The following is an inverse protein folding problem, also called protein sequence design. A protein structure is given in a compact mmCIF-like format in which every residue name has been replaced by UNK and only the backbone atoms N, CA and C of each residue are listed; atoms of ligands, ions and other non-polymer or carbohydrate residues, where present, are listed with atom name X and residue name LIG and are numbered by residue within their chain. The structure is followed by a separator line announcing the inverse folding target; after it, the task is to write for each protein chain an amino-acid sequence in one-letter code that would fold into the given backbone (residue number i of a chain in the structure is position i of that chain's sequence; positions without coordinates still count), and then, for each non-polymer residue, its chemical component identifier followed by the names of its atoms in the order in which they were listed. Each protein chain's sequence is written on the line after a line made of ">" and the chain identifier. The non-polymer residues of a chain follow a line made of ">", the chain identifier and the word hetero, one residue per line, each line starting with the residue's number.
data_IF_472198785988
#
_entry.id   IF_472198785988
#
_cell.length_a   1.000
_cell.length_b   1.000
_cell.length_c   1.000
_cell.angle_alpha   90.00
_cell.angle_beta   90.00
_cell.angle_gamma   90.00
#
_symmetry.space_group_name_H-M   'P 1'
#
loop_
_entity.id
_entity.type
_entity.pdbx_description
1 polymer ?
#
# COMPACT_ATOMS: atom_id res chain seq x y z
N UNK A 1 -1.87 -3.46 5.13
CA UNK A 1 -1.26 -4.69 5.85
C UNK A 1 0.23 -4.87 5.69
N UNK A 2 0.93 -4.71 7.16
CA UNK A 2 2.15 -5.08 7.22
C UNK A 2 2.75 -6.62 7.89
N UNK A 3 3.34 -7.14 6.51
CA UNK A 3 3.29 -8.73 6.59
C UNK A 3 4.93 -8.33 7.26
N UNK A 4 6.09 -7.97 7.43
CA UNK A 4 7.12 -8.23 8.08
C UNK A 4 8.10 -7.10 7.95
N UNK A 5 8.74 -6.97 9.12
CA UNK A 5 9.94 -5.79 9.06
C UNK A 5 11.08 -5.54 9.92
N UNK A 6 11.49 -6.97 9.66
CA UNK A 6 12.51 -7.43 10.67
C UNK A 6 14.21 -6.78 10.03
N UNK A 7 13.92 -6.50 9.07
CA UNK A 7 15.18 -4.94 8.29
C UNK A 7 14.78 -3.92 8.55
N UNK A 8 13.70 -3.60 8.79
CA UNK A 8 13.24 -2.11 8.65
C UNK A 8 11.92 -1.62 8.31
N UNK A 9 11.61 -0.41 8.21
CA UNK A 9 10.47 -0.04 7.92
C UNK A 9 9.28 -0.75 6.87
N UNK A 10 8.33 -0.83 6.88
CA UNK A 10 7.62 -1.49 5.85
C UNK A 10 7.20 -0.89 4.82
N UNK A 11 7.60 -1.58 3.54
CA UNK A 11 7.31 -1.10 2.40
C UNK A 11 6.18 -1.29 1.00
N UNK A 12 5.67 -0.77 0.42
CA UNK A 12 4.26 -1.02 -0.05
C UNK A 12 3.90 -0.22 -1.06
N UNK A 13 2.92 -0.78 -2.11
CA UNK A 13 2.25 0.15 -2.83
C UNK A 13 0.78 0.23 -2.36
N UNK A 14 0.06 1.18 -2.64
CA UNK A 14 -1.65 1.19 -2.96
C UNK A 14 -2.53 1.10 -3.82
N UNK A 15 -3.32 -0.03 -4.27
CA UNK A 15 -4.03 0.01 -5.06
C UNK A 15 -5.34 0.24 -4.95
N UNK A 16 -5.62 0.60 -5.82
CA UNK A 16 -7.31 1.05 -5.99
C UNK A 16 -7.36 0.39 -7.27
N UNK A 17 -8.34 -0.66 -6.78
CA UNK A 17 -8.71 -1.79 -8.02
C UNK A 17 -10.60 -2.14 -7.71
N UNK A 18 -11.47 -2.32 -8.50
CA UNK A 18 -12.87 -3.44 -7.63
C UNK A 18 -12.54 -4.80 -7.56
N UNK A 19 -11.33 -5.39 -7.40
CA UNK A 19 -10.77 -6.48 -7.19
C UNK A 19 -9.94 -6.98 -6.46
N UNK A 20 -9.89 -5.71 -5.41
CA UNK A 20 -8.83 -5.91 -4.22
C UNK A 20 -9.41 -6.69 -3.06
N UNK A 21 -8.46 -7.92 -2.93
CA UNK A 21 -9.19 -8.76 -1.71
C UNK A 21 -7.72 -8.34 -0.72
N UNK A 22 -8.44 -9.38 0.39
CA UNK A 22 -7.24 -9.12 1.49
C UNK A 22 -6.34 -10.02 1.12
N UNK A 23 -6.52 -11.34 0.21
CA UNK A 23 -5.48 -12.45 0.21
C UNK A 23 -4.71 -12.01 -0.80
N UNK A 24 -5.56 -11.34 -2.26
CA UNK A 24 -3.94 -10.61 -2.61
C UNK A 24 -3.11 -9.71 -2.49
N UNK A 25 -3.80 -8.89 -1.60
CA UNK A 25 -3.30 -7.71 -0.06
C UNK A 25 -2.06 -8.15 0.81
N UNK A 26 -2.39 -9.24 1.11
CA UNK A 26 -1.39 -10.04 1.51
C UNK A 26 -0.50 -11.11 0.74
N UNK A 27 -0.93 -11.52 -0.07
CA UNK A 27 0.26 -12.35 -0.97
C UNK A 27 1.36 -11.16 -1.39
N UNK A 28 0.99 -10.01 -1.93
CA UNK A 28 1.50 -8.66 -2.45
C UNK A 28 2.53 -8.58 -1.37
N UNK A 29 1.60 -8.29 -0.39
CA UNK A 29 2.73 -7.75 0.87
C UNK A 29 3.98 -8.73 1.22
N UNK A 30 3.92 -10.21 1.05
CA UNK A 30 4.74 -10.92 1.37
C UNK A 30 5.98 -11.24 0.47
N UNK A 31 5.28 -10.59 -1.04
CA UNK A 31 6.34 -10.81 -1.97
C UNK A 31 6.76 -9.18 -1.88
N UNK A 32 6.60 -8.36 -1.56
CA UNK A 32 7.50 -7.03 -1.15
C UNK A 32 8.49 -7.61 -0.30
N UNK A 33 8.59 -8.10 0.89
CA UNK A 33 8.95 -8.61 1.71
C UNK A 33 10.79 -9.49 0.67
N UNK A 34 9.95 -10.56 0.47
CA UNK A 34 10.95 -10.84 -0.28
C UNK A 34 11.75 -10.33 -1.27
N UNK A 35 11.35 -9.38 -2.02
CA UNK A 35 11.49 -8.22 -3.32
C UNK A 35 13.06 -7.60 -2.57
N UNK A 36 12.25 -6.82 -1.24
CA UNK A 36 13.29 -5.91 -0.37
C UNK A 36 14.64 -6.59 -0.28
N UNK A 37 14.39 -8.05 0.42
CA UNK A 37 15.58 -8.64 0.83
C UNK A 37 16.09 -9.15 0.01
N UNK A 38 16.25 -9.35 -0.96
CA UNK A 38 16.73 -9.82 -2.57
C UNK A 38 17.45 -9.02 -3.29
N UNK A 39 17.28 -7.84 -2.88
CA UNK A 39 17.57 -6.41 -3.23
C UNK A 39 18.42 -5.64 -2.31
N UNK A 40 18.58 -6.28 -1.03
CA UNK A 40 19.54 -5.99 0.13
C UNK A 40 18.96 -4.42 0.36
N UNK A 41 17.61 -4.34 0.63
CA UNK A 41 17.20 -3.11 1.02
C UNK A 41 16.64 -3.13 2.27
N UNK A 42 17.19 -2.35 3.27
CA UNK A 42 16.53 -2.23 4.77
C UNK A 42 15.51 -1.80 4.92
N UNK A 43 14.70 -2.82 4.66
CA UNK A 43 12.61 -2.26 4.49
C UNK A 43 12.39 -3.47 4.67
N UNK A 44 11.05 -3.73 5.23
CA UNK A 44 10.34 -4.95 5.08
C UNK A 44 9.32 -4.74 3.96
N UNK A 45 8.10 -5.28 4.39
CA UNK A 45 6.93 -5.89 2.98
C UNK A 45 5.49 -5.41 3.74
N UNK A 46 4.70 -4.72 3.08
CA UNK A 46 3.39 -4.22 3.18
C UNK A 46 3.26 -4.00 1.74
N UNK A 47 1.39 -4.19 1.63
CA UNK A 47 0.71 -3.24 0.88
C UNK A 47 -0.79 -2.98 1.44
N UNK A 48 -1.37 -1.83 0.61
CA UNK A 48 -2.31 -1.48 0.54
C UNK A 48 -3.46 -1.54 -0.26
N UNK A 49 -4.42 -1.36 -0.10
CA UNK A 49 -5.50 -1.11 -1.37
C UNK A 49 -6.65 -0.74 -0.63
N UNK A 50 -7.88 -0.05 -1.70
CA UNK A 50 -9.03 -0.24 -1.99
C UNK A 50 -9.59 -0.40 -2.27
N UNK A 51 -10.37 -1.21 -2.14
CA UNK A 51 -12.15 -2.00 -3.09
C UNK A 51 -13.11 -0.34 -4.21
N UNK A 52 -12.37 0.13 -4.73
CA UNK A 52 -13.37 1.32 -5.61
C UNK A 52 -12.92 1.15 -7.32
N UNK A 53 -13.47 1.39 -8.07
CA UNK A 53 -13.32 1.28 -9.62
C UNK A 53 -12.93 2.80 -10.01
N UNK A 54 -11.69 3.28 -9.94
CA UNK A 54 -11.26 4.85 -9.85
C UNK A 54 -11.61 5.79 -11.63
N UNK A 55 -12.00 4.75 -12.61
CA UNK A 55 -12.78 5.07 -13.94
C UNK A 55 -14.33 5.45 -13.49
N UNK A 56 -14.53 5.14 -12.24
CA UNK A 56 -16.79 5.57 -12.16
C UNK A 56 -16.40 6.88 -11.11
N UNK A 57 -15.09 7.07 -10.92
CA UNK A 57 -15.26 8.26 -10.00
C UNK A 57 -14.51 9.60 -10.25
N UNK A 58 -15.48 10.88 -9.99
CA UNK A 58 -14.56 12.07 -10.59
C UNK A 58 -13.01 12.22 -9.74
N UNK A 59 -12.37 13.50 -10.26
CA UNK A 59 -11.15 13.14 -9.62
C UNK A 59 -11.41 14.22 -8.36
N UNK A 60 -12.75 14.27 -8.06
CA UNK A 60 -12.48 15.16 -6.54
C UNK A 60 -12.90 14.15 -5.52
N UNK A 61 -13.74 12.59 -6.31
CA UNK A 61 -13.82 11.86 -5.20
C UNK A 61 -12.79 10.67 -5.22
N UNK A 62 -11.87 10.89 -6.09
CA UNK A 62 -10.74 9.86 -5.79
C UNK A 62 -9.58 11.03 -4.65
N UNK A 63 -9.90 12.33 -4.71
CA UNK A 63 -8.92 12.69 -4.15
C UNK A 63 -9.72 12.65 -2.81
N UNK A 64 -10.83 12.95 -2.08
CA UNK A 64 -11.84 12.82 -0.80
C UNK A 64 -11.59 11.20 -0.49
N UNK A 65 -11.77 10.03 -1.33
CA UNK A 65 -11.13 8.82 -1.01
C UNK A 65 -9.76 8.67 -0.41
N UNK A 66 -8.85 8.99 -1.53
CA UNK A 66 -7.80 9.01 -1.13
C UNK A 66 -6.99 10.04 0.73
N UNK A 67 -7.59 10.69 1.00
CA UNK A 67 -7.26 11.72 1.99
C UNK A 67 -7.69 10.93 3.19
N UNK A 68 -9.39 10.78 2.91
CA UNK A 68 -9.81 9.75 4.21
C UNK A 68 -9.33 8.03 4.26
N UNK A 69 -8.53 7.30 3.12
CA UNK A 69 -7.84 6.45 3.46
C UNK A 69 -6.78 6.89 3.95
N UNK A 70 -6.26 7.51 3.62
CA UNK A 70 -4.65 7.74 4.50
C UNK A 70 -5.12 8.67 6.02
N UNK A 71 -6.09 9.20 6.51
CA UNK A 71 -6.64 9.26 7.52
C UNK A 71 -6.89 8.19 8.24
N UNK A 72 -7.72 7.06 7.70
CA UNK A 72 -7.57 5.74 8.48
C UNK A 72 -6.62 4.98 8.89
N UNK A 73 -5.46 5.30 8.36
CA UNK A 73 -4.22 4.36 8.37
C UNK A 73 -2.61 5.23 8.81
N UNK A 74 -3.11 6.92 8.92
CA UNK A 74 -2.14 7.36 9.99
C UNK A 74 -1.30 7.03 10.62
N UNK A 75 -1.83 6.44 11.91
CA UNK A 75 -1.02 5.66 12.69
C UNK A 75 -0.35 4.84 12.81
N UNK A 76 -0.41 3.93 11.24
CA UNK A 76 0.59 2.86 11.34
C UNK A 76 1.34 3.04 10.43
N UNK A 77 1.24 4.64 9.55
CA UNK A 77 2.76 4.77 8.65
C UNK A 77 3.21 5.62 9.29
N UNK A 78 4.60 5.57 8.30
CA UNK A 78 5.21 7.03 8.60
C UNK A 78 6.80 6.19 8.13
N UNK A 79 7.55 7.75 7.99
CA UNK A 79 8.73 7.37 7.01
C UNK A 79 9.94 6.25 7.99
N UNK A 80 9.68 5.72 9.66
CA UNK A 80 10.40 5.41 9.85
C UNK A 80 9.25 3.67 10.86
N UNK A 81 8.28 3.35 10.04
CA UNK A 81 7.53 2.79 10.09
C UNK A 81 6.65 1.93 8.86
N UNK A 82 5.92 2.71 8.18
CA UNK A 82 5.50 2.05 6.65
C UNK A 82 5.77 3.55 6.16
N UNK A 83 6.08 3.09 4.35
CA UNK A 83 6.43 4.31 3.76
C UNK A 83 5.07 3.70 2.03
N UNK A 84 4.22 4.11 2.33
CA UNK A 84 3.47 3.90 1.22
C UNK A 84 3.99 4.06 -0.30
N UNK A 85 3.55 3.86 -1.16
CA UNK A 85 3.90 3.89 -2.66
C UNK A 85 2.77 3.98 -3.65
N UNK A 86 3.19 4.62 -5.06
CA UNK A 86 2.05 4.33 -5.96
C UNK A 86 2.41 2.94 -6.26
N UNK A 87 0.69 2.27 -6.70
CA UNK A 87 0.68 0.96 -7.05
C UNK A 87 -0.33 1.30 -8.31
N UNK A 88 -1.75 -0.19 -8.79
CA UNK A 88 -2.13 0.15 -10.03
C UNK A 88 -3.21 1.18 -9.49
N UNK A 89 -3.50 2.20 -10.47
CA UNK A 89 -4.81 3.40 -10.45
C UNK A 89 -4.43 4.55 -9.24
N UNK A 90 -3.04 4.67 -8.53
CA UNK A 90 -2.65 5.41 -7.85
C UNK A 90 -1.22 6.49 -8.31
N UNK A 91 -1.16 7.40 -8.56
CA UNK A 91 0.07 7.98 -9.36
C UNK A 91 0.80 9.57 -8.29
N UNK A 92 1.84 9.88 -8.49
CA UNK A 92 2.08 11.05 -8.27
C UNK A 92 1.38 12.66 -8.64
#
# INVERSE_FOLDING_TARGET
>A
MQYNEALGPAKGGVRFHPDVTMETTRALAALMTWKCVLHKLPLGGAKGGVICNPKELSHREIERLSRVYIRGIYQIIGPERDIPAPDVYTNP
#
